data_IF_259156594454
#
_entry.id   IF_259156594454
#
_cell.length_a   1.000
_cell.length_b   1.000
_cell.length_c   1.000
_cell.angle_alpha   90.00
_cell.angle_beta   90.00
_cell.angle_gamma   90.00
#
_symmetry.space_group_name_H-M   'P 1'
#
loop_
_entity.id
_entity.type
_entity.pdbx_description
1 polymer ?
#
# COMPACT_ATOMS: atom_id res chain seq x y z
N UNK A 1 13.51 -21.82 -15.07
CA UNK A 1 12.62 -22.43 -13.77
C UNK A 1 13.73 -22.99 -13.13
N UNK A 2 13.98 -21.43 -11.82
CA UNK A 2 15.00 -21.15 -10.89
C UNK A 2 13.99 -20.71 -9.98
N UNK A 3 13.22 -21.41 -8.69
CA UNK A 3 12.73 -21.33 -7.95
C UNK A 3 13.60 -20.86 -6.68
N UNK A 4 13.62 -19.71 -5.99
CA UNK A 4 14.02 -19.28 -4.96
C UNK A 4 13.47 -20.34 -3.50
N UNK A 5 14.14 -21.22 -3.53
CA UNK A 5 14.00 -22.02 -2.18
C UNK A 5 14.69 -21.40 -0.93
N UNK A 6 14.11 -20.70 -0.63
CA UNK A 6 14.56 -19.91 0.82
C UNK A 6 14.95 -20.70 1.84
N UNK A 7 16.20 -21.48 1.60
CA UNK A 7 16.51 -22.10 2.98
C UNK A 7 17.63 -21.27 3.27
N UNK A 8 17.80 -21.43 4.76
CA UNK A 8 19.03 -20.88 5.43
C UNK A 8 19.13 -19.46 5.80
N UNK A 9 18.57 -18.99 7.15
CA UNK A 9 18.95 -18.69 8.02
C UNK A 9 17.63 -19.03 9.39
N UNK A 10 17.65 -19.58 10.03
CA UNK A 10 16.04 -20.18 10.57
C UNK A 10 16.39 -18.84 11.98
N UNK A 11 15.22 -18.48 12.23
CA UNK A 11 14.35 -18.07 13.55
C UNK A 11 13.06 -18.73 13.06
N UNK A 12 12.40 -19.49 14.16
CA UNK A 12 11.54 -20.39 14.37
C UNK A 12 10.02 -19.01 14.45
N UNK A 13 10.23 -18.05 15.11
CA UNK A 13 9.25 -17.24 15.32
C UNK A 13 8.24 -16.07 14.02
N UNK A 14 8.89 -16.57 13.00
CA UNK A 14 8.80 -15.71 11.32
C UNK A 14 7.65 -16.82 10.97
N UNK A 15 6.65 -17.04 11.14
CA UNK A 15 6.00 -18.34 10.07
C UNK A 15 5.48 -17.60 8.81
N UNK A 16 5.86 -16.40 8.26
CA UNK A 16 5.62 -16.03 7.47
C UNK A 16 5.40 -16.20 5.70
N UNK A 17 6.25 -17.66 5.43
CA UNK A 17 6.88 -17.99 4.95
C UNK A 17 6.77 -19.83 4.56
N UNK A 18 6.01 -19.91 5.25
CA UNK A 18 5.97 -21.48 5.28
C UNK A 18 4.15 -21.59 5.43
N UNK A 19 3.91 -22.27 4.98
CA UNK A 19 2.21 -23.07 4.99
C UNK A 19 1.92 -23.89 6.86
N UNK A 20 1.50 -23.04 7.39
CA UNK A 20 1.28 -23.62 9.08
C UNK A 20 1.19 -24.69 8.83
N UNK A 21 0.45 -25.81 8.59
CA UNK A 21 -0.04 -26.56 8.22
C UNK A 21 0.83 -27.78 7.90
N UNK A 22 2.17 -27.38 7.27
CA UNK A 22 2.84 -28.52 6.26
C UNK A 22 4.42 -28.27 6.77
N UNK A 23 4.67 -26.83 7.32
CA UNK A 23 6.00 -26.76 7.11
C UNK A 23 6.35 -26.69 5.92
N UNK A 24 6.19 -26.89 4.90
CA UNK A 24 6.73 -26.51 3.48
C UNK A 24 7.02 -25.29 2.91
N UNK A 25 8.56 -25.07 2.46
CA UNK A 25 8.59 -23.88 2.21
C UNK A 25 7.77 -23.27 0.93
N UNK A 26 7.56 -21.71 0.55
CA UNK A 26 6.79 -21.20 -0.42
C UNK A 26 7.40 -21.33 -1.50
N UNK A 27 7.23 -21.92 -2.26
CA UNK A 27 8.04 -21.49 -4.49
C UNK A 27 7.79 -20.27 -4.60
N UNK A 28 7.85 -19.36 -4.55
CA UNK A 28 7.90 -17.89 -4.69
C UNK A 28 7.90 -18.18 -6.46
N UNK A 29 6.89 -17.58 -7.33
CA UNK A 29 6.95 -17.45 -8.67
C UNK A 29 7.81 -16.32 -8.86
N UNK A 30 8.42 -16.37 -10.23
CA UNK A 30 9.25 -15.59 -10.93
C UNK A 30 8.68 -14.11 -11.76
N UNK A 31 7.34 -14.17 -10.65
CA UNK A 31 6.38 -13.08 -11.48
C UNK A 31 6.93 -11.55 -10.76
N UNK A 32 7.42 -11.32 -9.45
CA UNK A 32 8.20 -10.33 -9.03
C UNK A 32 9.30 -10.08 -9.01
N UNK A 33 10.01 -8.72 -9.00
CA UNK A 33 11.60 -8.11 -8.88
C UNK A 33 12.09 -8.91 -8.06
N UNK A 34 13.24 -8.84 -8.03
CA UNK A 34 14.24 -9.60 -7.03
C UNK A 34 14.27 -8.52 -6.03
N UNK A 35 14.34 -6.86 -5.84
CA UNK A 35 13.99 -6.17 -5.43
C UNK A 35 12.89 -6.47 -4.39
N UNK A 36 11.42 -6.71 -4.58
CA UNK A 36 10.10 -6.73 -4.40
C UNK A 36 10.34 -8.44 -2.97
N UNK A 37 11.08 -9.44 -3.94
CA UNK A 37 11.31 -10.15 -2.69
C UNK A 37 11.97 -10.31 -1.82
N UNK A 38 13.62 -9.29 -1.91
CA UNK A 38 14.08 -9.63 -1.20
C UNK A 38 13.68 -8.40 -0.06
N UNK A 39 12.99 -7.84 -0.55
CA UNK A 39 12.30 -6.54 0.70
C UNK A 39 11.26 -7.24 1.34
N UNK A 40 10.28 -7.97 1.11
CA UNK A 40 9.62 -8.51 1.38
C UNK A 40 9.74 -9.67 2.58
N UNK A 41 11.27 -10.39 2.24
CA UNK A 41 11.61 -11.13 3.21
C UNK A 41 11.92 -10.33 4.04
N UNK A 42 13.21 -8.98 4.10
CA UNK A 42 13.52 -8.10 5.18
C UNK A 42 12.57 -8.28 5.98
N UNK A 43 11.05 -7.31 5.02
CA UNK A 43 10.04 -6.69 6.46
C UNK A 43 9.64 -8.32 7.19
N UNK A 44 9.71 -9.48 7.00
CA UNK A 44 9.21 -10.76 7.62
C UNK A 44 10.20 -10.96 8.70
N UNK A 45 11.32 -10.86 8.48
CA UNK A 45 12.12 -10.83 8.75
C UNK A 45 13.13 -9.72 9.92
N UNK A 46 11.95 -8.51 10.04
CA UNK A 46 12.03 -7.45 11.11
C UNK A 46 13.28 -7.20 11.12
N UNK A 47 13.71 -7.16 9.57
CA UNK A 47 15.12 -5.99 9.02
C UNK A 47 15.29 -4.69 9.05
N UNK A 48 13.52 -4.47 8.48
CA UNK A 48 13.50 -2.77 7.65
C UNK A 48 12.39 -2.25 8.37
N UNK A 49 12.56 -1.04 8.69
CA UNK A 49 11.25 -0.36 9.27
C UNK A 49 10.48 0.50 8.50
N UNK A 50 10.61 -0.18 6.88
CA UNK A 50 10.05 0.76 6.19
C UNK A 50 9.69 0.09 4.62
N UNK A 51 8.99 -0.17 3.50
CA UNK A 51 8.37 -0.55 2.32
C UNK A 51 8.01 0.41 1.27
N UNK A 52 8.45 2.35 1.75
CA UNK A 52 8.28 3.14 1.02
C UNK A 52 8.69 3.18 -0.52
N UNK A 53 8.09 3.69 -1.14
CA UNK A 53 8.21 3.56 -2.96
C UNK A 53 7.94 1.79 -3.50
N UNK A 54 7.22 1.33 -2.61
CA UNK A 54 7.21 -0.25 -2.87
C UNK A 54 5.77 -0.72 -2.79
N UNK A 55 4.44 -0.22 -1.73
CA UNK A 55 3.87 -0.42 -1.67
C UNK A 55 2.84 -1.28 -2.58
N UNK A 56 2.30 -1.18 -3.42
CA UNK A 56 1.87 -1.65 -4.49
C UNK A 56 2.12 -2.95 -4.82
N UNK A 57 3.62 -3.16 -5.47
CA UNK A 57 4.03 -4.06 -5.54
C UNK A 57 4.47 -5.01 -4.17
N UNK A 58 4.61 -4.49 -3.40
CA UNK A 58 4.52 -5.39 -1.88
C UNK A 58 2.96 -5.49 -1.18
N UNK A 59 2.29 -5.23 -1.95
CA UNK A 59 0.59 -5.21 -1.34
C UNK A 59 0.16 -6.27 -2.76
N UNK A 60 0.70 -6.20 -3.83
CA UNK A 60 0.26 -7.76 -4.69
C UNK A 60 1.02 -8.89 -4.51
N UNK A 61 2.13 -8.61 -3.59
CA UNK A 61 3.26 -9.78 -3.44
C UNK A 61 2.37 -10.33 -2.10
N UNK A 62 1.85 -9.72 -0.73
CA UNK A 62 1.53 -9.95 -0.14
C UNK A 62 0.07 -10.93 -0.25
N UNK A 63 -0.71 -10.20 -0.99
CA UNK A 63 -1.89 -10.97 -1.28
C UNK A 63 -1.60 -11.84 -2.46
N UNK A 64 -0.68 -11.72 -3.04
CA UNK A 64 -0.27 -13.67 -3.56
C UNK A 64 -0.08 -14.33 -2.53
N UNK A 65 0.67 -14.46 -1.96
CA UNK A 65 1.38 -15.20 -0.92
C UNK A 65 0.76 -14.80 0.62
N UNK A 66 -0.65 -14.64 1.03
CA UNK A 66 -1.40 -14.71 2.08
C UNK A 66 -0.68 -13.85 3.13
N UNK A 67 0.38 -12.93 2.79
CA UNK A 67 1.23 -12.59 4.13
C UNK A 67 0.51 -11.33 4.91
N UNK A 68 -0.38 -11.52 5.78
CA UNK A 68 -0.95 -10.57 6.19
C UNK A 68 -0.70 -9.04 6.45
N UNK A 69 0.53 -9.57 7.57
CA UNK A 69 1.35 -8.14 8.18
C UNK A 69 1.73 -7.49 7.35
N UNK A 70 2.71 -7.74 5.98
CA UNK A 70 3.45 -7.31 5.28
C UNK A 70 2.19 -6.20 4.44
N UNK A 71 1.33 -6.53 4.31
CA UNK A 71 0.06 -6.11 3.91
C UNK A 71 -0.61 -4.88 4.55
N UNK A 72 -0.80 -5.56 6.09
CA UNK A 72 -1.27 -4.48 6.77
C UNK A 72 -0.19 -3.39 7.08
N UNK A 73 1.29 -3.18 7.25
CA UNK A 73 2.18 -2.68 6.79
C UNK A 73 2.28 -1.61 5.52
N UNK A 74 1.97 -2.46 4.54
CA UNK A 74 1.51 -1.12 3.42
C UNK A 74 0.46 -0.34 3.50
N UNK A 75 -0.59 -0.63 4.04
CA UNK A 75 -1.82 0.34 4.64
C UNK A 75 -1.23 1.54 5.69
N UNK A 76 -0.65 1.03 6.37
CA UNK A 76 -0.42 1.63 7.61
C UNK A 76 1.09 2.47 6.69
N UNK A 77 2.14 2.01 6.18
CA UNK A 77 2.69 3.49 5.60
C UNK A 77 1.98 4.39 4.35
N UNK A 78 1.03 4.11 3.96
CA UNK A 78 -0.22 4.90 3.33
C UNK A 78 -1.03 6.39 4.11
N UNK A 79 -1.19 5.24 5.22
CA UNK A 79 -2.08 6.21 6.52
C UNK A 79 -1.07 6.65 6.70
N UNK A 80 0.05 7.08 7.24
CA UNK A 80 0.98 7.82 8.35
C UNK A 80 1.40 8.99 7.31
N UNK A 81 1.40 8.63 6.32
CA UNK A 81 1.92 9.53 5.60
C UNK A 81 1.25 11.56 4.92
N UNK A 82 2.07 11.90 5.50
CA UNK A 82 1.50 13.34 5.48
C UNK A 82 0.98 14.05 4.03
N UNK A 83 -0.68 14.34 4.08
CA UNK A 83 -0.85 14.58 2.41
C UNK A 83 -0.41 15.95 2.09
N UNK A 84 0.71 16.31 1.04
CA UNK A 84 0.83 17.41 0.28
C UNK A 84 0.36 17.45 -1.12
N UNK A 85 0.31 18.75 -1.85
CA UNK A 85 -0.03 18.92 -3.73
C UNK A 85 0.94 17.71 -3.77
N UNK A 86 1.98 17.13 -3.57
CA UNK A 86 2.70 16.46 -4.58
C UNK A 86 2.41 14.92 -4.08
N UNK A 87 2.37 14.61 -3.52
CA UNK A 87 1.54 13.33 -3.33
C UNK A 87 -0.26 12.84 -3.04
N UNK A 88 -1.28 13.88 -3.42
CA UNK A 88 -2.40 13.87 -3.02
C UNK A 88 -2.83 12.89 -3.90
N UNK A 89 -2.41 13.04 -5.47
CA UNK A 89 -2.70 12.00 -6.47
C UNK A 89 -2.66 10.74 -6.22
N UNK A 90 -1.98 9.94 -6.15
CA UNK A 90 -1.12 8.86 -5.40
C UNK A 90 -2.02 8.27 -4.46
N UNK A 91 -1.46 9.43 -3.35
CA UNK A 91 -2.52 8.96 -2.03
C UNK A 91 -4.55 8.71 -2.38
N UNK A 92 -4.63 9.34 -3.07
CA UNK A 92 -6.35 9.65 -3.48
C UNK A 92 -6.44 8.31 -4.10
N UNK A 93 -5.51 7.98 -4.76
CA UNK A 93 -5.25 6.56 -6.05
C UNK A 93 -5.44 5.46 -5.06
N UNK A 94 -4.24 5.54 -3.59
CA UNK A 94 -4.10 4.08 -2.85
C UNK A 94 -5.45 4.10 -2.60
N UNK A 95 -5.96 5.22 -2.07
CA UNK A 95 -7.04 5.09 -0.77
C UNK A 95 -8.18 4.62 -1.40
N UNK A 96 -8.71 4.70 -2.88
CA UNK A 96 -9.77 4.17 -3.55
C UNK A 96 -9.76 2.72 -3.68
N UNK A 97 -8.08 2.66 -4.55
CA UNK A 97 -7.88 1.04 -4.71
C UNK A 97 -8.00 0.06 -3.47
N UNK A 98 -7.23 0.20 -2.27
CA UNK A 98 -6.79 -0.55 -1.25
C UNK A 98 -8.43 -0.28 -0.73
N UNK A 99 -9.29 0.62 -0.56
CA UNK A 99 -10.59 0.97 0.52
C UNK A 99 -9.98 1.78 1.98
N UNK A 100 -8.99 2.39 1.52
CA UNK A 100 -8.22 3.15 2.74
C UNK A 100 -9.34 4.21 3.81
N UNK A 101 -10.41 4.21 4.44
CA UNK A 101 -11.00 5.47 4.78
C UNK A 101 -10.30 6.66 5.41
N UNK A 102 -9.21 6.40 6.41
CA UNK A 102 -8.61 7.59 7.03
C UNK A 102 -8.32 7.98 5.95
N UNK A 103 -7.39 7.46 5.08
CA UNK A 103 -6.52 8.17 3.92
C UNK A 103 -7.76 9.19 3.13
N UNK A 104 -8.35 8.33 2.50
CA UNK A 104 -9.65 8.81 2.04
C UNK A 104 -10.60 10.48 2.55
N UNK A 105 -10.26 10.34 3.80
CA UNK A 105 -10.52 11.61 5.13
C UNK A 105 -9.45 12.88 4.62
N UNK A 106 -8.40 11.98 4.94
CA UNK A 106 -6.91 13.20 4.91
C UNK A 106 -7.08 13.87 3.56
N UNK A 107 -6.98 13.23 2.77
CA UNK A 107 -7.40 13.62 1.31
C UNK A 107 -8.11 14.81 1.35
N UNK A 108 -9.18 14.68 1.25
CA UNK A 108 -10.58 15.23 1.64
C UNK A 108 -10.46 16.71 2.40
N UNK A 109 -9.83 16.63 3.24
CA UNK A 109 -9.57 17.28 4.84
C UNK A 109 -8.64 18.53 3.81
N UNK A 110 -7.29 17.63 3.56
CA UNK A 110 -6.46 18.77 2.58
C UNK A 110 -7.24 19.42 1.15
N UNK A 111 -8.10 18.59 0.43
CA UNK A 111 -8.58 19.42 -0.60
C UNK A 111 -9.31 20.93 -0.15
N UNK A 112 -10.82 19.91 0.56
CA UNK A 112 -11.30 21.51 1.11
C UNK A 112 -11.06 22.25 2.02
N UNK A 113 -10.19 22.22 3.02
CA UNK A 113 -10.11 22.80 4.63
C UNK A 113 -8.73 23.15 3.99
N UNK A 114 -7.60 23.10 3.16
CA UNK A 114 -6.21 24.00 2.86
C UNK A 114 -6.74 25.04 1.88
N UNK A 115 -6.70 25.97 2.00
CA UNK A 115 -6.67 27.44 0.77
C UNK A 115 -5.70 27.80 0.05
N UNK A 116 -5.28 26.05 -0.43
CA UNK A 116 -4.00 25.62 -1.26
C UNK A 116 -4.96 25.66 -2.75
N UNK A 117 -4.57 26.46 -3.40
CA UNK A 117 -5.17 26.76 -5.35
C UNK A 117 -4.51 25.15 -5.18
N UNK A 118 -5.08 24.15 -5.63
CA UNK A 118 -4.92 22.77 -6.10
C UNK A 118 -4.65 22.98 -7.88
N UNK A 119 -4.10 23.09 -8.45
CA UNK A 119 -4.23 23.50 -10.06
C UNK A 119 -5.05 22.42 -10.88
N UNK A 120 -5.67 22.93 -12.10
CA UNK A 120 -6.79 22.30 -12.63
C UNK A 120 -6.30 20.99 -13.74
N UNK A 121 -4.77 21.30 -13.50
CA UNK A 121 -3.76 19.78 -13.85
C UNK A 121 -4.03 18.73 -12.68
N UNK A 122 -3.87 19.27 -11.74
CA UNK A 122 -3.66 17.84 -10.32
C UNK A 122 -5.02 17.52 -9.97
N UNK A 123 -6.03 18.21 -10.45
CA UNK A 123 -7.40 17.88 -9.79
C UNK A 123 -7.79 16.99 -11.42
N UNK A 124 -7.08 17.25 -12.35
CA UNK A 124 -7.66 16.44 -13.58
C UNK A 124 -7.02 14.89 -13.10
N UNK A 125 -5.46 14.99 -12.36
CA UNK A 125 -4.93 13.82 -12.22
C UNK A 125 -5.82 12.75 -11.12
N UNK A 126 -6.44 13.61 -10.39
CA UNK A 126 -6.95 13.08 -9.24
C UNK A 126 -8.52 11.43 -9.63
N UNK A 127 -8.68 10.58 -9.07
CA UNK A 127 -9.39 9.59 -9.18
C UNK A 127 -10.92 9.84 -9.55
N UNK A 128 -11.09 9.52 -10.96
CA UNK A 128 -13.21 10.00 -11.20
C UNK A 128 -13.63 10.02 -9.48
N UNK A 129 -13.60 8.68 -8.71
CA UNK A 129 -14.33 8.37 -7.75
C UNK A 129 -14.16 9.57 -6.77
N UNK A 130 -12.85 9.69 -6.69
CA UNK A 130 -12.83 10.58 -6.08
C UNK A 130 -12.89 12.24 -6.25
N UNK A 131 -13.28 12.59 -7.18
CA UNK A 131 -14.07 14.19 -8.08
C UNK A 131 -15.08 14.07 -7.62
N UNK A 132 -16.10 12.88 -8.34
CA UNK A 132 -17.19 12.36 -7.40
C UNK A 132 -17.51 12.53 -6.01
N UNK A 133 -16.79 11.90 -4.83
CA UNK A 133 -16.71 11.71 -4.19
C UNK A 133 -16.82 13.43 -3.33
N UNK A 134 -15.83 14.26 -3.77
CA UNK A 134 -15.49 15.65 -3.37
C UNK A 134 -17.02 16.24 -4.08
N UNK A 135 -17.50 15.92 -5.27
CA UNK A 135 -18.37 17.31 -5.46
C UNK A 135 -19.70 16.73 -4.62
N UNK A 136 -20.17 15.47 -4.28
CA UNK A 136 -21.13 15.15 -3.52
C UNK A 136 -21.69 15.54 -2.18
N UNK A 137 -20.13 16.03 -1.37
CA UNK A 137 -20.04 16.33 -0.23
C UNK A 137 -19.92 18.00 -0.18
N UNK A 138 -19.45 18.20 -1.43
CA UNK A 138 -19.38 19.80 -1.44
C UNK A 138 -21.15 20.50 -1.71
N UNK A 139 -21.94 19.68 -2.69
CA UNK A 139 -23.35 19.87 -2.63
C UNK A 139 -23.81 19.58 -1.12
N UNK A 140 -23.64 18.70 -1.03
CA UNK A 140 -24.19 18.53 0.65
C UNK A 140 -24.22 19.29 1.59
N UNK A 141 -23.25 20.13 1.66
CA UNK A 141 -22.46 20.81 2.23
C UNK A 141 -23.38 22.34 1.76
N UNK A 142 -24.48 22.82 0.87
CA UNK A 142 -25.05 24.12 0.33
C UNK A 142 -26.20 23.61 -0.07
N UNK A 143 -26.60 22.55 0.30
CA UNK A 143 -28.34 21.86 0.45
C UNK A 143 -28.36 22.03 1.70
#
# INVERSE_FOLDING_TARGET
MVGIILYTSWNPSSNAFFNEDTNIPIEIEVDFPESIVSRAIEFCYGKIDGIQGFEDELIEFAEKYSIKGLKEACFESYETQDVTIENICPLASAAFKYNLPSLKQDCLYFIIGSNVEISHEKLSELPVEFLVFIAKKYIARFS
#
